data_IF_376056672326
#
_entry.id   IF_376056672326
#
_cell.length_a   1.000
_cell.length_b   1.000
_cell.length_c   1.000
_cell.angle_alpha   90.00
_cell.angle_beta   90.00
_cell.angle_gamma   90.00
#
_symmetry.space_group_name_H-M   'P 1'
#
loop_
_entity.id
_entity.type
_entity.pdbx_description
1 polymer ?
#
# COMPACT_ATOMS: atom_id res chain seq x y z
N UNK A 1 5.06 6.60 -36.40
CA UNK A 1 3.91 7.19 -35.80
C UNK A 1 2.72 7.47 -36.61
N UNK A 2 1.58 7.23 -36.56
CA UNK A 2 0.34 8.17 -37.10
C UNK A 2 -0.42 9.68 -36.30
N UNK A 3 -0.11 10.65 -36.93
CA UNK A 3 -0.45 11.65 -36.89
C UNK A 3 -1.66 12.26 -37.21
N UNK A 4 -2.86 12.95 -36.79
CA UNK A 4 -3.93 13.78 -37.37
C UNK A 4 -3.11 15.02 -37.64
N UNK A 5 -3.30 15.81 -38.99
CA UNK A 5 -2.87 16.80 -39.35
C UNK A 5 -4.19 17.75 -38.92
N UNK A 6 -3.88 18.70 -38.11
CA UNK A 6 -4.79 19.72 -37.75
C UNK A 6 -5.93 20.27 -38.93
N UNK A 7 -4.87 21.09 -40.00
CA UNK A 7 -5.69 21.23 -40.39
C UNK A 7 -6.63 20.82 -41.73
N UNK A 8 -6.01 19.28 -42.19
CA UNK A 8 -6.87 18.46 -43.13
C UNK A 8 -7.82 17.34 -42.50
N UNK A 9 -7.38 17.07 -41.35
CA UNK A 9 -7.76 16.38 -40.58
C UNK A 9 -7.84 14.78 -40.98
N UNK A 10 -6.93 15.02 -41.58
CA UNK A 10 -6.06 13.57 -42.31
C UNK A 10 -5.31 12.69 -41.50
N UNK A 11 -4.85 11.18 -41.53
CA UNK A 11 -3.94 10.75 -40.73
C UNK A 11 -2.64 10.84 -41.71
N UNK A 12 -1.49 11.27 -41.00
CA UNK A 12 -0.56 11.26 -41.67
C UNK A 12 0.51 10.17 -41.11
N UNK A 13 1.38 9.47 -41.85
CA UNK A 13 2.29 8.34 -41.09
C UNK A 13 3.59 8.98 -41.63
N UNK A 14 4.49 9.20 -39.85
CA UNK A 14 5.62 10.18 -40.04
C UNK A 14 6.37 8.84 -39.10
N UNK A 15 7.68 8.60 -39.89
CA UNK A 15 8.70 7.68 -39.57
C UNK A 15 9.05 8.20 -37.99
N UNK A 16 9.83 7.08 -37.05
CA UNK A 16 10.10 6.94 -35.69
C UNK A 16 10.94 8.13 -35.55
N UNK A 17 12.22 8.45 -36.48
CA UNK A 17 12.99 9.15 -35.99
C UNK A 17 13.15 10.38 -35.84
N UNK A 18 11.91 10.81 -36.57
CA UNK A 18 11.32 12.37 -37.02
C UNK A 18 10.19 12.64 -36.34
N UNK A 19 9.48 12.27 -35.63
CA UNK A 19 8.37 12.73 -35.13
C UNK A 19 8.36 14.12 -35.07
N UNK A 20 7.48 15.11 -35.45
CA UNK A 20 7.55 16.62 -34.59
C UNK A 20 6.46 16.66 -33.25
N UNK A 21 6.92 18.12 -32.99
CA UNK A 21 5.89 18.32 -32.02
C UNK A 21 4.44 18.56 -32.07
N UNK A 22 3.51 17.70 -31.16
CA UNK A 22 2.53 16.80 -31.16
C UNK A 22 1.65 17.24 -29.83
N UNK A 23 0.22 17.65 -30.34
CA UNK A 23 -0.44 17.67 -28.80
C UNK A 23 -1.13 16.06 -28.73
N UNK A 24 -1.37 15.60 -27.46
CA UNK A 24 -2.50 13.99 -27.27
C UNK A 24 -3.75 14.55 -26.89
N UNK A 25 -4.47 13.93 -27.03
CA UNK A 25 -5.77 13.86 -26.92
C UNK A 25 -6.03 12.57 -25.80
N UNK A 26 -6.67 13.10 -24.51
CA UNK A 26 -7.04 12.05 -23.40
C UNK A 26 -8.57 12.21 -23.10
N UNK A 27 -9.02 11.26 -23.19
CA UNK A 27 -10.71 11.17 -22.97
C UNK A 27 -11.53 9.62 -22.67
N UNK A 28 -12.45 10.02 -22.45
CA UNK A 28 -13.23 8.39 -21.93
C UNK A 28 -14.04 8.03 -23.46
N UNK A 29 -14.07 7.31 -23.92
CA UNK A 29 -15.12 6.78 -25.38
C UNK A 29 -16.20 6.98 -24.93
N UNK A 30 -16.91 7.61 -26.15
CA UNK A 30 -17.97 7.74 -26.25
C UNK A 30 -19.05 6.83 -27.38
N UNK A 31 -20.05 7.13 -27.90
CA UNK A 31 -20.94 6.55 -28.65
C UNK A 31 -20.27 7.43 -30.01
N UNK A 32 -20.50 6.37 -31.20
CA UNK A 32 -19.37 7.45 -32.50
C UNK A 32 -18.62 8.00 -32.65
N UNK A 33 -17.69 7.25 -32.08
CA UNK A 33 -16.29 7.37 -32.31
C UNK A 33 -15.84 7.79 -33.29
N UNK A 34 -14.63 8.11 -34.29
CA UNK A 34 -13.75 7.99 -35.04
C UNK A 34 -13.02 7.03 -35.34
N UNK A 35 -13.44 6.27 -35.81
CA UNK A 35 -12.03 4.79 -35.73
C UNK A 35 -11.13 4.81 -37.05
N UNK A 36 -9.74 4.67 -36.98
CA UNK A 36 -8.66 4.32 -37.90
C UNK A 36 -9.36 4.02 -39.37
N UNK A 37 -10.50 3.20 -39.47
CA UNK A 37 -10.88 2.91 -40.63
C UNK A 37 -12.05 3.72 -41.26
N UNK A 38 -12.64 4.63 -40.25
CA UNK A 38 -13.57 5.94 -40.80
C UNK A 38 -12.24 6.98 -41.27
N UNK A 39 -11.28 7.13 -40.77
CA UNK A 39 -10.24 8.02 -41.61
C UNK A 39 -11.07 8.46 -42.97
N UNK A 40 -10.47 9.42 -43.42
CA UNK A 40 -10.83 9.53 -45.20
C UNK A 40 -11.84 9.77 -45.54
N UNK A 41 -12.89 8.96 -44.70
CA UNK A 41 -14.36 8.62 -45.23
C UNK A 41 -14.95 9.91 -44.78
N UNK A 42 -16.07 10.18 -45.79
CA UNK A 42 -16.96 11.30 -45.21
C UNK A 42 -18.08 10.43 -44.76
N UNK A 43 -18.39 9.55 -43.88
CA UNK A 43 -19.57 8.95 -43.36
C UNK A 43 -18.60 9.22 -42.16
N UNK A 44 -17.31 9.43 -42.00
CA UNK A 44 -17.39 10.19 -40.44
C UNK A 44 -17.54 11.18 -40.00
N UNK A 45 -17.87 12.02 -41.18
CA UNK A 45 -17.51 13.50 -40.51
C UNK A 45 -19.40 13.99 -39.79
N UNK A 46 -20.77 12.14 -40.20
CA UNK A 46 -21.55 12.50 -39.72
C UNK A 46 -21.69 11.67 -37.84
N UNK A 47 -20.27 11.89 -37.52
CA UNK A 47 -20.58 10.99 -36.14
C UNK A 47 -19.85 11.90 -35.41
N UNK A 48 -20.40 12.38 -33.43
CA UNK A 48 -20.48 12.72 -33.02
C UNK A 48 -18.61 12.75 -32.46
N UNK A 49 -17.79 11.69 -32.18
CA UNK A 49 -16.49 11.62 -32.34
C UNK A 49 -15.59 12.81 -33.34
N UNK A 50 -16.60 12.69 -34.92
CA UNK A 50 -15.50 13.95 -35.46
C UNK A 50 -15.74 15.37 -35.53
N UNK A 51 -16.63 15.32 -34.70
CA UNK A 51 -17.02 17.38 -34.20
C UNK A 51 -15.83 17.30 -32.71
N UNK A 52 -15.39 16.18 -32.02
CA UNK A 52 -14.29 16.55 -30.74
C UNK A 52 -13.38 16.60 -31.41
N UNK A 53 -12.78 15.78 -32.58
CA UNK A 53 -11.65 15.47 -32.93
C UNK A 53 -11.65 16.94 -33.66
N UNK A 54 -12.45 17.27 -34.57
CA UNK A 54 -12.49 18.95 -35.06
C UNK A 54 -11.90 20.02 -33.91
N UNK A 55 -12.77 19.84 -33.01
CA UNK A 55 -12.83 20.59 -32.10
C UNK A 55 -11.30 20.73 -31.47
N UNK A 56 -10.63 19.42 -31.05
CA UNK A 56 -9.07 19.60 -30.94
C UNK A 56 -8.75 19.64 -31.98
N UNK A 57 -8.56 19.46 -33.19
CA UNK A 57 -7.87 20.14 -33.92
C UNK A 57 -7.47 21.56 -33.84
N UNK A 58 -8.88 22.36 -33.68
CA UNK A 58 -9.12 23.34 -33.60
C UNK A 58 -8.14 24.29 -32.39
N UNK A 59 -7.95 23.90 -31.23
CA UNK A 59 -7.39 23.81 -29.87
C UNK A 59 -6.17 23.73 -30.50
N UNK A 60 -5.51 22.76 -30.65
CA UNK A 60 -4.26 22.35 -31.17
C UNK A 60 -3.32 23.77 -31.74
N UNK A 61 -4.09 23.63 -33.49
CA UNK A 61 -3.84 24.09 -34.04
C UNK A 61 -3.92 25.99 -33.40
N UNK A 62 -4.59 26.70 -32.94
CA UNK A 62 -4.59 27.87 -31.15
C UNK A 62 -3.58 28.13 -30.72
N UNK A 63 -2.90 26.86 -30.32
CA UNK A 63 -1.60 26.65 -29.90
C UNK A 63 -0.38 26.39 -30.67
N UNK A 64 -0.41 26.27 -32.04
CA UNK A 64 0.34 26.53 -32.69
C UNK A 64 0.86 25.06 -33.31
N UNK A 65 0.39 24.39 -32.68
CA UNK A 65 0.49 22.66 -32.95
C UNK A 65 -0.20 22.08 -34.54
N UNK A 66 0.37 21.51 -35.10
CA UNK A 66 0.53 21.27 -36.34
C UNK A 66 -0.54 19.58 -36.40
N UNK A 67 0.14 18.65 -35.72
CA UNK A 67 -0.31 17.45 -35.05
C UNK A 67 -1.08 17.14 -34.05
N UNK A 68 -2.07 16.26 -34.01
CA UNK A 68 -2.17 15.97 -33.34
C UNK A 68 -2.47 14.16 -32.85
N UNK A 69 -2.39 13.75 -31.34
CA UNK A 69 -2.57 12.04 -31.46
C UNK A 69 -3.56 11.73 -30.75
N UNK A 70 -4.52 10.91 -31.43
CA UNK A 70 -6.09 10.01 -30.63
C UNK A 70 -5.82 9.17 -30.77
N UNK A 71 -5.99 8.09 -29.41
CA UNK A 71 -5.94 6.89 -29.90
C UNK A 71 -7.07 6.33 -30.43
N UNK A 72 -8.58 7.25 -30.43
CA UNK A 72 -9.64 6.00 -31.10
C UNK A 72 -9.08 5.90 -32.92
N UNK A 73 -8.38 6.86 -33.43
CA UNK A 73 -7.98 6.84 -35.01
C UNK A 73 -6.48 6.74 -35.03
N UNK A 74 -6.08 7.01 -34.45
CA UNK A 74 -4.49 6.94 -34.55
C UNK A 74 -3.54 5.44 -34.60
N UNK A 75 -4.61 4.39 -34.38
CA UNK A 75 -4.49 3.26 -33.70
C UNK A 75 -5.60 2.05 -34.66
N UNK A 76 -5.06 1.49 -35.56
CA UNK A 76 -5.61 0.34 -35.98
C UNK A 76 -5.42 -0.81 -35.31
N UNK A 77 -6.43 -0.73 -34.79
CA UNK A 77 -7.01 -1.92 -33.65
C UNK A 77 -7.24 -3.00 -34.50
N UNK A 78 -7.69 -3.32 -35.78
CA UNK A 78 -7.87 -4.48 -36.55
C UNK A 78 -6.47 -5.37 -36.18
N UNK A 79 -5.52 -5.01 -36.46
CA UNK A 79 -3.85 -5.24 -36.52
C UNK A 79 -3.48 -5.81 -35.23
N UNK A 80 -3.23 -6.90 -34.49
CA UNK A 80 -3.36 -7.31 -32.92
C UNK A 80 -1.78 -6.73 -32.75
N UNK A 81 -0.68 -7.12 -33.95
CA UNK A 81 0.32 -6.19 -33.57
C UNK A 81 0.88 -5.30 -33.26
N UNK A 82 0.07 -4.22 -34.13
CA UNK A 82 0.23 -2.64 -34.27
C UNK A 82 -0.80 -2.38 -32.89
N UNK A 83 -1.66 -3.22 -32.48
CA UNK A 83 -2.60 -2.54 -31.10
C UNK A 83 -1.33 -3.38 -30.01
N UNK A 84 -0.62 -4.30 -29.80
CA UNK A 84 0.38 -4.72 -29.04
C UNK A 84 1.29 -3.37 -28.96
N UNK A 85 1.98 -2.97 -29.81
CA UNK A 85 3.02 -2.31 -29.97
C UNK A 85 2.35 -0.84 -29.39
N UNK A 86 1.25 -0.44 -29.74
CA UNK A 86 0.21 0.68 -29.44
C UNK A 86 0.42 0.72 -27.68
N UNK A 87 -0.09 0.15 -27.09
CA UNK A 87 -0.45 -0.42 -25.96
C UNK A 87 0.77 -0.07 -25.01
N UNK A 88 1.54 -0.76 -25.45
CA UNK A 88 2.80 -1.02 -25.10
C UNK A 88 4.11 0.52 -24.64
N UNK A 89 3.83 1.43 -25.95
CA UNK A 89 3.99 2.58 -26.12
C UNK A 89 3.16 3.61 -25.95
N UNK A 90 1.97 3.34 -24.92
CA UNK A 90 1.07 4.78 -24.75
C UNK A 90 1.41 5.30 -23.52
N UNK A 91 2.06 4.93 -22.41
CA UNK A 91 2.58 5.90 -21.65
C UNK A 91 3.79 7.01 -22.39
N UNK A 92 4.66 6.35 -23.25
CA UNK A 92 5.53 7.16 -24.20
C UNK A 92 5.08 8.18 -25.32
N UNK A 93 4.21 7.68 -25.47
CA UNK A 93 3.44 9.13 -26.68
C UNK A 93 2.34 9.65 -25.30
N UNK A 94 2.17 9.63 -24.15
CA UNK A 94 1.60 10.85 -23.37
C UNK A 94 2.96 11.15 -22.88
N UNK A 95 3.89 11.14 -22.59
CA UNK A 95 5.09 11.26 -21.71
C UNK A 95 5.85 12.30 -23.10
N UNK A 96 5.80 12.01 -24.17
CA UNK A 96 6.72 12.52 -25.48
C UNK A 96 5.99 13.81 -25.73
N UNK A 97 4.65 14.11 -25.68
CA UNK A 97 3.62 14.61 -26.18
C UNK A 97 3.66 16.23 -25.68
N UNK A 98 3.65 17.42 -26.75
CA UNK A 98 3.91 18.73 -25.82
C UNK A 98 2.74 19.10 -25.13
N UNK A 99 1.98 18.83 -25.09
CA UNK A 99 0.45 19.50 -24.29
C UNK A 99 -0.30 18.10 -24.75
N UNK A 100 -1.00 17.28 -23.62
CA UNK A 100 -2.20 16.49 -23.32
C UNK A 100 -3.62 17.33 -23.05
N UNK A 101 -4.47 17.27 -24.04
CA UNK A 101 -5.71 18.34 -24.06
C UNK A 101 -6.50 16.90 -23.54
N UNK A 102 -7.34 17.11 -22.13
CA UNK A 102 -8.09 16.34 -21.72
C UNK A 102 -9.37 16.89 -21.79
N UNK A 103 -10.19 15.55 -22.74
CA UNK A 103 -11.59 15.86 -23.19
C UNK A 103 -12.57 15.67 -21.75
N UNK A 104 -13.15 16.53 -20.79
CA UNK A 104 -14.11 16.04 -19.89
C UNK A 104 -15.27 16.44 -20.31
N UNK A 105 -16.34 15.06 -21.20
CA UNK A 105 -17.67 14.78 -21.93
C UNK A 105 -18.69 15.30 -20.88
N UNK A 106 -18.53 14.95 -19.62
CA UNK A 106 -19.88 14.81 -18.40
C UNK A 106 -19.72 16.16 -17.42
N UNK A 107 -19.22 16.75 -17.93
CA UNK A 107 -19.01 18.08 -16.85
C UNK A 107 -19.16 19.54 -17.89
N UNK A 108 -19.62 20.36 -16.76
CA UNK A 108 -19.41 21.84 -17.49
C UNK A 108 -18.81 23.15 -16.77
N UNK A 109 -18.69 22.01 -15.73
CA UNK A 109 -17.71 23.85 -14.88
C UNK A 109 -16.96 22.84 -14.06
N UNK A 110 -16.09 23.49 -13.05
CA UNK A 110 -14.41 23.33 -12.83
C UNK A 110 -14.97 22.72 -11.36
N UNK A 111 -16.14 22.88 -10.58
CA UNK A 111 -16.61 22.86 -9.49
C UNK A 111 -17.05 21.21 -9.70
N UNK A 112 -17.21 20.26 -10.80
CA UNK A 112 -17.59 18.84 -11.15
C UNK A 112 -16.57 18.25 -11.59
N UNK A 113 -15.38 18.52 -11.52
CA UNK A 113 -14.29 17.93 -12.39
C UNK A 113 -14.07 16.96 -11.34
N UNK A 114 -13.78 16.62 -10.24
CA UNK A 114 -13.64 15.64 -9.29
C UNK A 114 -15.07 14.10 -9.63
N UNK A 115 -16.12 14.76 -10.10
CA UNK A 115 -16.85 14.01 -10.38
C UNK A 115 -16.55 12.71 -11.95
N UNK A 116 -16.15 13.77 -12.50
CA UNK A 116 -15.80 13.24 -13.82
C UNK A 116 -15.75 11.81 -13.93
N UNK A 117 -16.29 10.79 -14.91
CA UNK A 117 -16.36 9.27 -15.26
C UNK A 117 -14.25 9.56 -15.70
N UNK A 118 -13.91 10.34 -16.38
CA UNK A 118 -12.80 10.53 -16.45
C UNK A 118 -11.67 9.60 -15.52
N UNK A 119 -12.11 10.28 -14.34
CA UNK A 119 -11.05 9.84 -13.44
C UNK A 119 -11.20 8.05 -13.00
N UNK A 120 -12.54 7.71 -13.20
CA UNK A 120 -12.71 6.09 -12.44
C UNK A 120 -12.53 5.40 -14.20
N UNK A 121 -11.71 5.47 -15.76
CA UNK A 121 -11.04 4.92 -16.19
C UNK A 121 -9.87 4.46 -16.17
N UNK A 122 -9.76 2.90 -16.15
CA UNK A 122 -8.55 2.60 -15.38
C UNK A 122 -6.84 3.24 -16.56
N UNK A 123 -7.30 3.24 -17.95
CA UNK A 123 -6.55 4.04 -19.28
C UNK A 123 -6.42 5.40 -18.56
N UNK A 124 -6.25 6.13 -18.57
CA UNK A 124 -7.01 7.43 -18.04
C UNK A 124 -5.86 7.76 -16.61
N UNK A 125 -5.50 6.85 -15.89
CA UNK A 125 -4.28 6.60 -14.78
C UNK A 125 -2.95 7.35 -15.01
N UNK A 126 -2.18 6.43 -16.65
CA UNK A 126 -1.46 6.97 -17.21
C UNK A 126 -1.09 8.08 -17.51
N UNK A 127 -2.65 8.62 -18.35
CA UNK A 127 -2.83 10.03 -19.39
C UNK A 127 -2.69 10.59 -18.04
N UNK A 128 -2.63 10.69 -17.01
CA UNK A 128 -3.01 11.92 -16.24
C UNK A 128 -1.41 11.89 -15.59
N UNK A 129 -0.84 10.87 -15.33
CA UNK A 129 0.86 10.74 -15.00
C UNK A 129 2.14 11.00 -15.67
N UNK A 130 1.65 10.47 -17.11
CA UNK A 130 2.48 10.14 -18.16
C UNK A 130 3.09 11.73 -18.65
N UNK A 131 2.28 12.82 -18.53
CA UNK A 131 2.46 13.99 -19.57
C UNK A 131 2.74 15.38 -18.26
N UNK A 132 4.01 15.87 -18.95
CA UNK A 132 4.29 17.22 -18.57
C UNK A 132 3.28 18.18 -18.09
N UNK A 133 2.99 18.48 -19.29
CA UNK A 133 1.77 19.61 -19.51
C UNK A 133 0.64 19.19 -19.87
N UNK A 134 -0.72 19.91 -19.33
CA UNK A 134 -2.14 19.18 -19.53
C UNK A 134 -2.91 20.65 -19.37
N UNK A 135 -4.05 20.56 -19.89
CA UNK A 135 -4.85 21.41 -20.18
C UNK A 135 -6.29 20.44 -20.08
N UNK A 136 -6.97 21.09 -19.37
CA UNK A 136 -8.66 20.27 -19.01
C UNK A 136 -9.29 21.10 -19.92
N UNK A 137 -10.46 20.83 -20.66
CA UNK A 137 -11.88 21.11 -20.92
C UNK A 137 -12.47 20.44 -20.83
N UNK A 138 -13.70 21.55 -20.27
CA UNK A 138 -15.32 20.50 -20.38
C UNK A 138 -16.21 20.02 -21.66
N UNK A 139 -17.06 19.37 -21.85
CA UNK A 139 -18.36 19.00 -23.11
C UNK A 139 -18.07 20.22 -24.02
N UNK A 140 -17.84 21.54 -23.66
CA UNK A 140 -18.16 22.41 -24.90
C UNK A 140 -16.74 22.87 -25.09
N UNK A 141 -15.36 22.01 -24.64
CA UNK A 141 -14.35 22.54 -25.25
C UNK A 141 -14.13 24.04 -24.71
N UNK A 142 -14.51 24.31 -23.89
CA UNK A 142 -14.16 25.78 -22.21
C UNK A 142 -12.82 24.91 -21.48
N UNK A 143 -11.67 25.95 -21.58
CA UNK A 143 -10.53 25.68 -20.57
C UNK A 143 -11.38 25.72 -19.21
N UNK A 144 -11.10 24.69 -18.34
CA UNK A 144 -11.56 24.54 -16.53
C UNK A 144 -10.07 24.87 -16.12
N UNK A 145 -8.62 24.23 -16.74
CA UNK A 145 -7.12 24.46 -16.34
C UNK A 145 -6.46 24.05 -16.39
N UNK A 146 -5.49 23.72 -16.07
CA UNK A 146 -3.98 23.15 -16.64
C UNK A 146 -3.94 22.22 -14.84
N UNK A 147 -2.88 21.22 -15.62
CA UNK A 147 -2.87 20.03 -14.14
C UNK A 147 -2.09 20.87 -12.91
N UNK A 148 -1.25 22.13 -13.68
CA UNK A 148 -0.76 23.09 -12.36
C UNK A 148 -1.63 23.30 -11.55
N UNK A 149 -2.33 24.06 -12.01
CA UNK A 149 -3.63 24.83 -11.31
C UNK A 149 -4.78 24.16 -10.41
N UNK A 150 -5.02 22.58 -11.15
CA UNK A 150 -5.67 21.88 -10.59
C UNK A 150 -5.01 20.69 -9.63
N UNK A 151 -3.93 20.81 -9.41
CA UNK A 151 -3.36 19.78 -8.88
C UNK A 151 -3.86 19.36 -7.40
N UNK A 152 -3.92 20.69 -6.76
CA UNK A 152 -4.73 19.88 -5.32
C UNK A 152 -6.11 18.94 -5.65
N UNK A 153 -6.63 19.78 -6.28
CA UNK A 153 -8.27 18.85 -6.53
C UNK A 153 -7.98 17.45 -7.11
N UNK A 154 -7.15 17.63 -7.79
CA UNK A 154 -6.42 16.58 -8.84
C UNK A 154 -6.01 15.46 -7.55
N UNK A 155 -4.93 15.88 -6.71
CA UNK A 155 -4.12 14.92 -5.75
C UNK A 155 -5.34 14.70 -4.92
N UNK A 156 -6.29 15.44 -4.23
CA UNK A 156 -7.71 15.25 -3.48
C UNK A 156 -8.45 13.87 -4.19
N UNK A 157 -8.83 14.06 -5.01
CA UNK A 157 -9.72 13.35 -6.17
C UNK A 157 -9.22 11.52 -6.61
N UNK A 158 -7.55 11.61 -6.74
CA UNK A 158 -6.73 10.43 -7.19
C UNK A 158 -6.05 9.76 -6.49
N UNK A 159 -5.80 10.38 -4.89
CA UNK A 159 -4.85 10.15 -3.72
C UNK A 159 -3.39 10.24 -4.80
N UNK A 160 -3.16 10.42 -5.80
CA UNK A 160 -1.44 10.75 -6.18
C UNK A 160 -1.14 12.15 -5.46
N UNK A 161 0.23 11.83 -4.95
CA UNK A 161 1.22 13.13 -4.09
C UNK A 161 0.68 14.33 -5.27
N UNK A 162 0.81 15.32 -4.46
CA UNK A 162 0.99 16.78 -5.42
C UNK A 162 2.29 16.59 -5.94
N UNK A 163 3.76 15.97 -5.42
CA UNK A 163 4.78 16.05 -6.22
C UNK A 163 5.54 15.03 -7.02
N UNK A 164 4.47 14.40 -7.50
CA UNK A 164 4.40 13.44 -8.63
C UNK A 164 3.50 14.14 -9.82
N UNK A 165 2.38 14.66 -9.36
CA UNK A 165 1.95 15.45 -10.15
C UNK A 165 2.11 16.74 -11.29
N UNK A 166 2.89 17.28 -10.34
CA UNK A 166 3.79 18.45 -10.66
C UNK A 166 5.37 18.30 -11.57
N UNK A 167 5.42 16.45 -11.33
CA UNK A 167 6.96 16.06 -11.97
C UNK A 167 8.18 16.36 -11.11
N UNK A 168 7.66 17.24 -9.87
CA UNK A 168 8.84 17.52 -8.52
C UNK A 168 9.71 16.30 -8.22
N UNK A 169 8.65 14.76 -8.24
CA UNK A 169 9.55 13.86 -7.43
C UNK A 169 9.52 12.74 -8.37
N UNK A 170 10.27 11.87 -8.86
CA UNK A 170 10.50 10.59 -10.25
C UNK A 170 9.31 9.89 -9.28
N UNK A 171 8.77 8.73 -10.07
CA UNK A 171 7.54 7.89 -10.00
C UNK A 171 8.47 7.14 -9.56
N UNK A 172 9.21 6.37 -10.14
CA UNK A 172 10.24 5.58 -9.05
C UNK A 172 10.44 5.21 -7.17
N UNK A 173 10.67 6.49 -7.45
CA UNK A 173 10.34 6.92 -5.81
C UNK A 173 9.09 6.46 -4.65
N UNK A 174 8.06 6.29 -5.42
CA UNK A 174 6.72 5.68 -5.20
C UNK A 174 6.83 4.33 -5.11
N UNK A 175 6.32 3.78 -3.58
CA UNK A 175 6.22 2.32 -3.56
C UNK A 175 5.25 1.90 -4.61
N UNK A 176 5.33 0.39 -5.06
CA UNK A 176 4.70 -0.42 -5.83
C UNK A 176 3.07 -0.68 -5.23
N UNK A 177 2.65 -0.58 -3.85
CA UNK A 177 2.02 -0.42 -3.18
C UNK A 177 0.82 0.75 -3.18
N UNK A 178 1.61 1.99 -3.08
CA UNK A 178 1.38 3.35 -3.40
C UNK A 178 0.62 3.67 -4.95
N UNK A 179 1.45 3.36 -5.68
CA UNK A 179 0.95 2.95 -7.19
C UNK A 179 -0.71 2.43 -7.67
N UNK A 180 -0.42 1.06 -6.82
CA UNK A 180 -1.23 0.09 -7.10
C UNK A 180 -2.58 0.84 -6.83
N UNK A 181 -2.69 1.76 -5.43
CA UNK A 181 -3.91 1.90 -5.02
C UNK A 181 -4.47 3.35 -5.99
N UNK A 182 -3.62 4.14 -6.56
CA UNK A 182 -4.01 5.39 -7.39
C UNK A 182 -4.93 4.36 -8.70
N UNK A 183 -5.18 2.87 -9.02
CA UNK A 183 -5.70 2.29 -9.84
C UNK A 183 -7.17 1.98 -9.03
N UNK A 184 -6.83 1.68 -7.92
CA UNK A 184 -8.00 1.14 -6.96
C UNK A 184 -9.56 1.25 -7.23
N UNK A 185 -9.52 2.48 -7.62
CA UNK A 185 -10.84 2.81 -7.59
C UNK A 185 -11.32 2.89 -9.02
N UNK A 186 -10.33 2.54 -10.11
CA UNK A 186 -10.63 2.38 -11.71
C UNK A 186 -10.96 1.68 -12.56
N UNK A 187 -11.78 1.31 -13.11
CA UNK A 187 -12.64 0.31 -14.05
C UNK A 187 -11.90 0.29 -15.46
N UNK A 188 -11.67 -1.05 -15.94
CA UNK A 188 -11.88 -0.98 -17.45
C UNK A 188 -12.53 -2.07 -18.05
N UNK A 189 -13.15 -1.87 -19.06
CA UNK A 189 -13.81 -2.81 -20.08
C UNK A 189 -13.91 -3.86 -20.15
N UNK A 190 -12.45 -4.48 -20.59
CA UNK A 190 -12.17 -5.74 -20.57
C UNK A 190 -11.40 -5.90 -19.28
N UNK A 191 -11.10 -7.50 -19.15
CA UNK A 191 -10.55 -7.06 -17.24
C UNK A 191 -9.09 -6.91 -17.05
N UNK A 192 -8.23 -7.87 -18.63
CA UNK A 192 -6.69 -7.95 -18.68
C UNK A 192 -6.71 -6.83 -19.00
N UNK A 193 -7.30 -5.59 -19.53
CA UNK A 193 -6.94 -4.45 -19.39
C UNK A 193 -6.46 -3.29 -17.90
N UNK A 194 -7.10 -4.39 -17.16
CA UNK A 194 -6.64 -3.82 -15.69
C UNK A 194 -5.08 -3.72 -15.45
N UNK A 195 -4.60 -4.57 -15.70
CA UNK A 195 -3.24 -5.18 -16.48
C UNK A 195 -2.45 -4.09 -16.76
N UNK A 196 -2.95 -4.18 -18.68
CA UNK A 196 -2.48 -3.41 -18.98
C UNK A 196 -2.39 -1.93 -19.54
N UNK A 197 -3.39 -1.14 -18.44
CA UNK A 197 -3.12 -0.12 -18.08
C UNK A 197 -2.50 0.89 -17.30
N UNK A 198 -1.76 -0.25 -16.28
CA UNK A 198 -0.64 0.29 -15.64
C UNK A 198 0.50 -0.41 -15.93
N UNK A 199 0.95 -1.20 -17.14
CA UNK A 199 2.44 -1.39 -17.86
C UNK A 199 3.40 -0.46 -18.05
N UNK A 200 2.55 0.98 -18.10
CA UNK A 200 3.32 2.30 -18.31
C UNK A 200 3.77 2.82 -16.64
N UNK A 201 2.95 2.78 -15.65
CA UNK A 201 3.45 3.43 -14.11
C UNK A 201 3.88 2.43 -13.39
N UNK A 202 4.57 1.15 -14.06
CA UNK A 202 5.48 -0.11 -13.49
C UNK A 202 6.42 0.00 -14.67
N UNK A 203 6.90 0.65 -15.72
CA UNK A 203 7.83 0.56 -16.94
C UNK A 203 7.70 -0.82 -17.10
N UNK A 204 6.68 -1.93 -17.53
CA UNK A 204 6.48 -3.21 -17.45
C UNK A 204 6.67 -3.10 -18.75
N UNK A 205 7.07 -3.76 -19.82
CA UNK A 205 6.68 -4.32 -21.10
C UNK A 205 6.05 -6.06 -20.95
N UNK A 206 4.73 -6.18 -21.76
CA UNK A 206 4.16 -7.54 -21.59
C UNK A 206 3.53 -7.67 -22.96
N UNK A 207 3.82 -9.01 -22.86
CA UNK A 207 2.47 -9.47 -24.19
C UNK A 207 1.21 -9.21 -23.79
N UNK A 208 0.15 -8.61 -25.02
CA UNK A 208 -1.23 -8.59 -24.96
C UNK A 208 -2.10 -9.91 -25.16
N UNK A 209 -2.59 -10.99 -24.42
CA UNK A 209 -3.74 -11.72 -24.64
C UNK A 209 -4.71 -11.81 -23.64
N UNK A 210 -5.41 -11.11 -24.91
CA UNK A 210 -7.03 -11.13 -24.49
C UNK A 210 -7.86 -12.48 -24.28
N UNK A 211 -8.31 -12.78 -23.56
CA UNK A 211 -9.24 -13.90 -23.12
C UNK A 211 -8.58 -14.36 -21.83
N UNK A 212 -7.39 -14.08 -21.21
CA UNK A 212 -6.41 -14.60 -20.16
C UNK A 212 -7.41 -14.03 -18.16
N UNK A 213 -8.31 -13.54 -19.00
CA UNK A 213 -8.67 -12.46 -17.88
C UNK A 213 -7.86 -12.25 -16.86
N UNK A 214 -8.12 -12.63 -15.13
CA UNK A 214 -7.36 -12.14 -14.26
C UNK A 214 -5.64 -12.61 -14.49
N UNK A 215 -5.49 -13.66 -15.08
CA UNK A 215 -4.15 -14.03 -15.35
C UNK A 215 -3.25 -12.91 -15.47
N UNK A 216 -3.94 -11.86 -16.46
CA UNK A 216 -3.37 -10.46 -17.19
C UNK A 216 -2.71 -9.74 -15.63
N UNK A 217 -3.54 -9.98 -14.91
CA UNK A 217 -3.04 -9.26 -13.45
C UNK A 217 -1.76 -9.69 -12.98
N UNK A 218 -2.27 -11.12 -12.94
CA UNK A 218 -0.94 -12.12 -12.39
C UNK A 218 0.48 -11.74 -12.91
N UNK A 219 0.64 -11.96 -14.60
CA UNK A 219 1.33 -11.52 -15.37
C UNK A 219 2.31 -10.46 -14.96
N UNK A 220 1.41 -9.60 -14.66
CA UNK A 220 1.80 -8.11 -14.62
C UNK A 220 2.68 -7.75 -12.96
N UNK A 221 2.15 -8.56 -12.06
CA UNK A 221 2.86 -8.68 -10.63
C UNK A 221 4.48 -9.13 -10.70
N UNK A 222 4.43 -10.45 -11.93
CA UNK A 222 5.49 -11.19 -11.89
C UNK A 222 6.49 -10.90 -12.33
N UNK A 223 6.61 -9.50 -13.74
CA UNK A 223 7.43 -9.07 -14.27
C UNK A 223 7.68 -7.85 -13.16
N UNK A 224 6.62 -7.19 -12.65
CA UNK A 224 6.86 -6.26 -11.42
C UNK A 224 8.29 -6.66 -10.77
N UNK A 225 8.17 -8.11 -10.40
CA UNK A 225 9.04 -8.37 -9.39
C UNK A 225 10.13 -9.12 -10.25
N UNK A 226 10.14 -9.08 -11.44
CA UNK A 226 11.39 -9.38 -12.25
C UNK A 226 12.40 -8.12 -12.22
N UNK A 227 12.25 -6.84 -11.82
CA UNK A 227 12.60 -5.37 -11.74
C UNK A 227 12.24 -4.49 -10.90
N UNK A 228 12.19 -5.02 -9.58
CA UNK A 228 11.66 -4.65 -8.49
C UNK A 228 11.77 -6.19 -7.32
N UNK A 229 12.55 -5.13 -6.14
CA UNK A 229 12.72 -5.81 -4.98
C UNK A 229 11.86 -5.18 -3.64
N UNK A 230 10.72 -4.42 -3.67
CA UNK A 230 10.05 -3.60 -3.17
C UNK A 230 8.53 -4.52 -3.13
N UNK A 231 9.13 -5.02 -1.34
CA UNK A 231 8.04 -5.92 -0.89
C UNK A 231 6.38 -4.74 -0.50
N UNK A 232 6.66 -3.80 -0.73
CA UNK A 232 5.18 -3.39 -0.55
C UNK A 232 3.87 -3.88 -1.73
N UNK A 233 4.78 -4.40 -3.11
CA UNK A 233 3.70 -5.22 -3.85
C UNK A 233 2.76 -6.12 -2.87
N UNK A 234 3.38 -6.74 -1.60
CA UNK A 234 2.29 -7.34 -1.18
C UNK A 234 1.73 -6.86 0.19
N UNK A 235 1.56 -5.43 -0.06
CA UNK A 235 0.68 -4.86 1.17
C UNK A 235 -0.61 -4.36 0.79
N UNK A 236 -1.48 -5.41 0.25
CA UNK A 236 -2.94 -5.50 0.12
C UNK A 236 -3.78 -6.09 1.00
N UNK A 237 -5.40 -5.90 0.82
CA UNK A 237 -6.29 -6.25 1.78
C UNK A 237 -6.95 -7.19 1.47
N UNK A 238 -7.01 -8.68 1.83
CA UNK A 238 -7.43 -9.81 1.13
C UNK A 238 -9.38 -9.79 0.98
N UNK A 239 -10.28 -9.79 0.08
CA UNK A 239 -10.98 -9.85 -0.11
C UNK A 239 -12.05 -11.39 -0.26
N UNK A 240 -12.04 -11.70 0.81
CA UNK A 240 -12.13 -13.06 1.10
C UNK A 240 -10.98 -14.14 1.07
N UNK A 241 -11.73 -15.47 1.54
CA UNK A 241 -10.21 -16.80 1.32
C UNK A 241 -9.78 -16.78 0.34
N UNK A 242 -9.65 -16.37 -0.85
CA UNK A 242 -8.87 -17.07 -2.19
C UNK A 242 -7.02 -17.10 -1.57
N UNK A 243 -7.09 -17.82 -1.54
CA UNK A 243 -4.92 -18.23 -1.23
C UNK A 243 -4.26 -17.46 -2.16
N UNK A 244 -3.71 -16.60 -2.14
CA UNK A 244 -2.57 -16.37 -3.13
C UNK A 244 -1.69 -15.37 -2.41
N UNK A 245 -0.47 -14.88 -2.73
CA UNK A 245 0.67 -13.91 -2.59
C UNK A 245 0.22 -12.96 -3.11
N UNK A 246 -0.20 -13.11 -4.54
CA UNK A 246 -0.70 -12.02 -5.70
C UNK A 246 -2.16 -12.11 -5.63
N UNK A 247 -2.64 -10.79 -6.41
CA UNK A 247 -3.96 -10.17 -6.25
C UNK A 247 -4.10 -10.32 -7.92
N UNK A 248 -5.51 -10.11 -7.94
CA UNK A 248 -6.27 -10.58 -9.63
C UNK A 248 -6.29 -9.12 -9.85
N UNK A 249 -6.34 -8.17 -9.27
CA UNK A 249 -7.26 -6.53 -9.27
C UNK A 249 -6.05 -5.43 -8.22
N UNK A 250 -6.15 -4.24 -8.94
CA UNK A 250 -5.56 -3.40 -7.78
C UNK A 250 -6.51 -2.94 -6.68
N UNK A 251 -7.81 -3.53 -6.88
CA UNK A 251 -8.64 -2.98 -6.42
C UNK A 251 -8.48 -3.13 -4.66
N UNK A 252 -7.64 -4.35 -4.15
CA UNK A 252 -7.37 -4.88 -3.31
C UNK A 252 -6.55 -3.43 -2.96
N UNK A 253 -5.77 -2.56 -3.10
CA UNK A 253 -4.60 -1.77 -2.75
C UNK A 253 -5.56 -0.49 -2.14
N UNK A 254 -6.79 -0.59 -2.54
CA UNK A 254 -7.46 0.99 -2.13
C UNK A 254 -6.82 1.79 -0.79
N UNK A 255 -6.65 0.46 0.38
CA UNK A 255 -5.95 1.10 1.51
C UNK A 255 -4.71 1.35 1.60
N UNK A 256 -3.54 1.17 0.59
CA UNK A 256 -2.09 0.92 0.43
C UNK A 256 -1.38 2.19 0.07
N UNK A 257 -2.15 3.27 0.16
CA UNK A 257 -1.95 4.62 -0.34
C UNK A 257 -0.87 5.45 0.35
N UNK A 258 -0.68 5.39 1.56
CA UNK A 258 0.16 6.15 2.74
C UNK A 258 1.77 4.89 2.55
N UNK A 259 1.47 3.59 1.86
CA UNK A 259 2.66 2.98 2.31
C UNK A 259 3.78 3.32 1.50
N UNK A 260 4.63 3.84 2.18
CA UNK A 260 6.04 4.46 1.33
C UNK A 260 6.87 3.47 1.65
N UNK A 261 7.77 3.80 0.09
CA UNK A 261 9.38 2.64 0.63
C UNK A 261 10.38 3.09 1.58
N UNK A 262 10.79 2.33 2.48
CA UNK A 262 11.56 2.32 3.09
C UNK A 262 13.06 2.23 2.85
N UNK A 263 13.41 3.04 2.48
CA UNK A 263 14.82 2.24 2.04
C UNK A 263 16.04 3.07 3.36
N UNK A 264 15.98 1.88 4.51
CA UNK A 264 17.11 2.27 5.49
C UNK A 264 18.43 1.63 4.47
N UNK A 265 20.10 2.13 5.23
CA UNK A 265 21.33 1.64 4.03
C UNK A 265 21.23 0.48 4.48
N UNK A 266 20.63 -0.59 4.59
CA UNK A 266 20.76 -1.90 4.73
C UNK A 266 20.44 -2.80 3.82
N UNK A 267 21.30 -3.61 3.29
CA UNK A 267 21.35 -4.35 1.82
C UNK A 267 20.88 -5.70 2.73
N UNK A 268 19.26 -5.55 2.53
CA UNK A 268 18.43 -7.05 3.27
C UNK A 268 17.49 -6.98 1.81
N UNK A 269 17.39 -6.48 1.39
CA UNK A 269 16.39 -6.88 0.70
C UNK A 269 17.18 -8.35 -0.75
N UNK A 270 16.61 -9.59 -0.45
CA UNK A 270 16.66 -10.27 -1.34
C UNK A 270 15.84 -10.65 -2.35
N UNK A 271 16.27 -10.41 -3.91
CA UNK A 271 15.90 -10.52 -4.81
C UNK A 271 14.52 -11.78 -4.39
N UNK A 272 13.51 -11.05 -5.14
CA UNK A 272 12.41 -12.62 -5.16
C UNK A 272 12.90 -13.69 -6.50
N UNK A 273 12.53 -14.44 -5.75
CA UNK A 273 13.14 -16.05 -6.72
C UNK A 273 11.36 -16.72 -7.00
N UNK A 274 11.26 -16.08 -8.39
CA UNK A 274 10.13 -17.05 -8.86
C UNK A 274 10.33 -18.35 -9.42
N UNK A 275 9.80 -19.52 -9.21
CA UNK A 275 10.21 -20.83 -9.30
C UNK A 275 9.04 -21.88 -9.79
N UNK A 276 9.01 -23.24 -10.62
CA UNK A 276 7.79 -23.59 -10.68
C UNK A 276 7.15 -24.30 -9.14
N UNK A 277 7.78 -23.82 -8.31
CA UNK A 277 7.34 -24.19 -6.85
C UNK A 277 6.66 -22.89 -6.25
N UNK A 278 6.57 -21.95 -6.83
CA UNK A 278 6.36 -20.38 -6.45
C UNK A 278 7.05 -19.72 -6.07
N UNK A 279 7.02 -18.13 -5.54
CA UNK A 279 7.64 -17.29 -5.00
C UNK A 279 8.48 -17.93 -3.62
N UNK A 280 9.94 -17.14 -3.58
CA UNK A 280 10.57 -17.10 -2.60
C UNK A 280 11.43 -15.93 -2.78
N UNK A 281 10.69 -15.29 -1.11
CA UNK A 281 11.33 -13.85 -0.41
C UNK A 281 11.95 -14.32 0.81
N UNK A 282 12.86 -13.89 0.94
CA UNK A 282 13.09 -13.66 2.97
C UNK A 282 12.43 -12.43 3.75
N UNK A 283 12.02 -12.75 4.45
CA UNK A 283 10.92 -11.75 4.75
C UNK A 283 10.89 -12.18 6.69
N UNK A 284 11.43 -10.97 7.50
CA UNK A 284 11.17 -11.38 9.00
C UNK A 284 9.82 -11.49 9.36
N UNK A 285 9.60 -12.44 10.06
CA UNK A 285 8.40 -12.45 10.84
C UNK A 285 8.62 -12.22 12.13
N UNK A 286 7.67 -11.44 12.73
CA UNK A 286 7.45 -10.69 14.21
C UNK A 286 7.27 -12.52 14.92
N UNK A 287 5.99 -12.87 14.59
CA UNK A 287 5.34 -13.30 15.10
C UNK A 287 4.38 -14.39 14.22
N UNK A 288 4.20 -15.80 14.68
CA UNK A 288 3.10 -16.45 13.86
C UNK A 288 2.33 -17.49 14.98
N UNK A 289 1.03 -17.73 14.36
CA UNK A 289 0.21 -18.24 15.47
C UNK A 289 0.38 -19.48 14.77
N UNK A 290 -0.11 -20.59 15.44
CA UNK A 290 -0.28 -21.68 15.52
C UNK A 290 -1.39 -22.07 14.23
N UNK A 291 -2.27 -21.58 13.97
CA UNK A 291 -2.57 -21.53 12.54
C UNK A 291 -1.82 -21.21 10.98
N UNK A 292 -0.79 -20.97 11.78
CA UNK A 292 0.37 -20.24 10.29
C UNK A 292 -0.03 -18.85 9.67
N UNK A 293 -1.08 -18.00 10.73
CA UNK A 293 -0.87 -16.95 10.08
C UNK A 293 -0.18 -15.87 10.82
N UNK A 294 0.67 -15.22 10.48
CA UNK A 294 1.70 -14.49 10.54
C UNK A 294 1.97 -13.37 10.19
N UNK A 295 2.48 -12.35 11.26
CA UNK A 295 2.88 -10.86 10.74
C UNK A 295 4.61 -10.88 10.08
N UNK A 296 4.54 -10.66 8.90
CA UNK A 296 5.42 -10.17 7.89
C UNK A 296 5.88 -8.52 8.18
N UNK A 297 7.15 -8.60 8.47
CA UNK A 297 8.02 -7.09 8.21
C UNK A 297 7.73 -6.91 6.75
N UNK A 298 7.31 -6.01 6.21
CA UNK A 298 7.50 -5.88 4.97
C UNK A 298 8.29 -4.67 4.74
N UNK A 299 9.62 -3.93 4.54
CA UNK A 299 10.12 -2.85 4.44
C UNK A 299 9.23 -1.96 4.30
N UNK A 300 8.47 -1.08 4.29
CA UNK A 300 8.00 0.45 4.31
C UNK A 300 7.32 1.04 5.38
N UNK A 301 7.04 2.36 6.10
CA UNK A 301 6.64 3.41 6.85
C UNK A 301 5.79 3.74 6.50
N UNK A 302 4.20 3.80 7.31
CA UNK A 302 3.64 4.15 7.37
C UNK A 302 3.75 6.33 7.51
N UNK A 303 3.45 6.59 6.04
CA UNK A 303 4.05 8.32 6.17
C UNK A 303 2.72 8.74 7.58
N UNK A 304 4.12 9.58 8.02
CA UNK A 304 3.12 9.88 9.93
C UNK A 304 1.83 10.83 9.46
N UNK A 305 1.10 10.75 8.87
CA UNK A 305 0.01 11.59 8.97
C UNK A 305 -1.42 11.03 8.95
N UNK A 306 -1.59 9.44 8.42
CA UNK A 306 -2.71 8.97 7.94
C UNK A 306 -3.58 8.55 9.63
N UNK A 307 -4.38 8.66 10.04
CA UNK A 307 -5.53 8.12 11.12
C UNK A 307 -5.15 7.07 11.28
N UNK A 308 -4.76 6.09 12.72
CA UNK A 308 -4.97 4.84 13.09
C UNK A 308 -6.46 4.58 13.56
N UNK A 309 -7.48 3.94 12.16
CA UNK A 309 -8.60 3.97 12.65
C UNK A 309 -9.27 2.97 11.47
N UNK A 310 -8.37 2.10 10.91
CA UNK A 310 -9.09 1.16 9.87
C UNK A 310 -9.52 -0.34 10.65
N UNK A 311 -10.18 -0.27 11.74
CA UNK A 311 -10.73 -1.45 12.15
C UNK A 311 -11.31 -2.74 11.10
N UNK A 312 -10.64 -3.06 11.25
CA UNK A 312 -11.11 -4.57 10.97
C UNK A 312 -12.22 -5.55 11.43
N UNK A 313 -13.02 -6.07 10.93
CA UNK A 313 -14.19 -6.34 11.53
C UNK A 313 -13.80 -8.03 12.70
N UNK A 314 -14.33 -7.83 13.81
CA UNK A 314 -14.56 -8.13 14.99
C UNK A 314 -15.05 -9.67 14.61
N UNK A 315 -14.20 -10.26 13.33
CA UNK A 315 -15.40 -11.71 12.96
C UNK A 315 -14.62 -12.91 13.54
N UNK A 316 -13.92 -12.82 14.85
CA UNK A 316 -13.30 -14.75 15.26
C UNK A 316 -12.02 -14.36 15.59
N UNK A 317 -11.73 -13.58 16.56
CA UNK A 317 -10.22 -13.20 16.99
C UNK A 317 -11.04 -13.14 18.74
N UNK A 318 -10.26 -14.61 19.07
CA UNK A 318 -9.75 -14.01 20.49
C UNK A 318 -9.88 -13.41 20.95
N UNK A 319 -10.08 -12.39 22.25
CA UNK A 319 -9.98 -11.04 22.86
C UNK A 319 -8.24 -11.27 23.41
N UNK A 320 -7.23 -10.23 23.29
CA UNK A 320 -6.08 -10.31 23.64
C UNK A 320 -5.35 -10.76 24.75
N UNK A 321 -5.95 -10.42 25.68
CA UNK A 321 -6.32 -11.30 27.28
C UNK A 321 -5.79 -12.92 26.91
N UNK A 322 -7.15 -13.41 25.84
CA UNK A 322 -7.05 -14.63 25.92
C UNK A 322 -5.93 -15.38 24.87
N UNK A 323 -5.30 -14.74 23.86
CA UNK A 323 -4.46 -14.78 23.43
C UNK A 323 -3.30 -14.82 23.80
N UNK A 324 -3.03 -14.22 24.86
CA UNK A 324 -1.87 -13.68 25.44
C UNK A 324 -1.75 -15.33 26.52
N UNK A 325 -2.81 -15.39 27.41
CA UNK A 325 -3.00 -16.68 28.35
C UNK A 325 -2.58 -17.87 27.67
N UNK A 326 -3.26 -17.88 26.44
CA UNK A 326 -2.62 -19.51 25.55
C UNK A 326 -1.35 -19.51 24.77
N UNK A 327 -0.99 -18.02 24.98
CA UNK A 327 0.88 -18.02 24.04
C UNK A 327 0.78 -17.71 22.97
N UNK A 328 -0.56 -17.22 22.45
CA UNK A 328 -0.38 -17.23 20.96
C UNK A 328 0.26 -16.04 20.37
N UNK A 329 1.86 -15.89 20.48
CA UNK A 329 2.04 -14.78 19.85
C UNK A 329 2.07 -14.23 18.72
N UNK A 330 1.23 -14.83 17.44
CA UNK A 330 0.33 -14.57 16.63
C UNK A 330 -0.49 -12.77 16.88
N UNK A 331 -1.43 -13.96 17.69
CA UNK A 331 -2.64 -13.37 17.36
C UNK A 331 -2.51 -12.08 18.78
N UNK A 332 -1.84 -12.38 19.59
CA UNK A 332 -1.29 -11.12 20.60
C UNK A 332 -0.64 -9.56 19.74
N UNK A 333 0.35 -10.17 18.93
CA UNK A 333 1.01 -9.21 18.34
C UNK A 333 0.01 -8.49 16.96
N UNK A 334 -0.70 -8.77 15.91
CA UNK A 334 -1.81 -8.92 15.50
C UNK A 334 -3.19 -8.04 16.08
N UNK A 335 -3.33 -8.18 17.09
CA UNK A 335 -4.34 -7.24 17.91
C UNK A 335 -3.67 -6.00 18.38
N UNK A 336 -2.39 -6.08 18.58
CA UNK A 336 -1.55 -4.90 19.19
C UNK A 336 -1.60 -3.98 18.27
N UNK A 337 -0.97 -4.44 16.64
CA UNK A 337 -0.98 -3.38 16.01
C UNK A 337 -2.41 -3.22 15.51
N UNK A 338 -3.40 -3.18 15.98
CA UNK A 338 -4.70 -2.81 15.48
C UNK A 338 -5.19 -1.83 16.66
N UNK A 339 -4.54 -1.93 18.08
CA UNK A 339 -5.20 -1.46 19.16
C UNK A 339 -4.82 0.64 18.73
N UNK A 340 -6.06 1.15 18.75
CA UNK A 340 -5.92 2.53 18.82
C UNK A 340 -5.07 3.09 19.99
N UNK A 341 -4.11 4.12 19.33
CA UNK A 341 -3.20 4.60 19.90
C UNK A 341 -2.87 4.62 21.89
N UNK A 342 -4.39 5.17 22.29
CA UNK A 342 -4.64 5.54 23.57
C UNK A 342 -4.76 4.11 24.29
N UNK A 343 -5.26 3.11 23.94
CA UNK A 343 -6.07 1.94 24.52
C UNK A 343 -4.81 0.51 24.41
N UNK A 344 -3.54 0.88 23.58
CA UNK A 344 -2.43 -0.21 23.37
C UNK A 344 -2.50 -0.66 24.38
N UNK A 345 -1.75 0.67 25.15
CA UNK A 345 -1.08 0.76 26.45
C UNK A 345 -1.45 -0.44 27.76
N UNK A 346 -2.40 -0.07 27.99
CA UNK A 346 -3.36 -1.16 28.89
C UNK A 346 -3.51 -2.57 28.17
N UNK A 347 -3.57 -2.67 27.05
CA UNK A 347 -4.22 -4.01 26.44
C UNK A 347 -2.23 -4.83 26.63
N UNK A 348 -1.04 -4.48 25.81
CA UNK A 348 0.13 -4.35 25.91
C UNK A 348 0.64 -5.14 27.25
N UNK A 349 0.18 -3.98 28.35
CA UNK A 349 0.49 -4.47 29.96
C UNK A 349 -0.09 -5.46 30.36
N UNK A 350 -0.86 -5.64 30.23
CA UNK A 350 -2.31 -6.80 30.59
C UNK A 350 -1.98 -8.18 29.97
N UNK A 351 -0.97 -8.18 28.29
CA UNK A 351 -1.27 -9.33 27.81
C UNK A 351 0.08 -9.63 28.22
N UNK A 352 1.28 -9.02 28.76
CA UNK A 352 2.43 -9.34 29.26
C UNK A 352 2.42 -10.27 30.25
N UNK A 353 1.58 -9.49 31.57
CA UNK A 353 0.89 -10.22 32.64
C UNK A 353 0.92 -11.42 32.11
N UNK A 354 -0.28 -11.56 31.89
CA UNK A 354 -0.88 -13.04 31.26
C UNK A 354 0.41 -13.97 30.76
N UNK A 355 0.95 -13.24 29.67
CA UNK A 355 1.99 -14.33 29.37
C UNK A 355 2.89 -14.95 30.13
N UNK A 356 3.60 -13.76 31.18
CA UNK A 356 4.12 -13.72 32.17
C UNK A 356 4.04 -15.28 33.26
N UNK A 357 2.05 -15.16 33.43
CA UNK A 357 1.74 -16.10 34.29
C UNK A 357 1.73 -17.75 33.74
N UNK A 358 1.59 -17.56 32.27
CA UNK A 358 0.89 -18.57 31.30
C UNK A 358 2.68 -19.30 30.96
N UNK A 359 3.44 -19.02 31.39
CA UNK A 359 5.11 -19.20 30.96
C UNK A 359 4.96 -19.44 29.66
N UNK A 360 4.64 -18.49 28.81
CA UNK A 360 5.15 -17.96 27.21
C UNK A 360 6.39 -17.17 27.41
N UNK A 361 7.48 -17.90 27.31
CA UNK A 361 9.03 -17.10 27.63
C UNK A 361 9.20 -16.36 26.42
N UNK A 362 8.56 -17.03 24.95
CA UNK A 362 8.48 -16.25 23.64
C UNK A 362 7.87 -14.77 23.51
N UNK A 363 6.58 -14.63 23.86
CA UNK A 363 5.38 -14.06 23.99
C UNK A 363 6.15 -12.64 25.20
N UNK A 364 6.37 -13.28 26.46
CA UNK A 364 7.62 -12.49 27.63
C UNK A 364 8.76 -12.14 26.89
N UNK A 365 9.53 -12.50 26.79
CA UNK A 365 10.61 -11.96 26.00
C UNK A 365 10.58 -10.56 24.48
N UNK A 366 9.15 -10.98 23.42
CA UNK A 366 9.46 -9.73 22.57
C UNK A 366 8.75 -8.74 22.73
N UNK A 367 7.60 -8.76 23.81
CA UNK A 367 6.55 -7.50 24.06
C UNK A 367 7.26 -6.50 25.19
N UNK A 368 8.47 -6.84 25.98
CA UNK A 368 9.20 -6.01 26.71
C UNK A 368 9.92 -5.33 25.80
N UNK A 369 11.00 -5.65 24.75
CA UNK A 369 11.80 -5.54 23.47
C UNK A 369 11.34 -3.71 23.19
N UNK A 370 10.06 -3.84 22.61
CA UNK A 370 9.40 -2.59 22.62
C UNK A 370 9.76 -1.41 23.08
N UNK A 371 10.48 -0.27 22.39
CA UNK A 371 10.39 1.14 22.90
C UNK A 371 9.58 1.65 24.11
N UNK A 372 7.90 1.22 23.26
CA UNK A 372 6.90 1.83 23.87
C UNK A 372 6.31 1.24 24.77
N UNK A 373 6.89 0.01 24.81
CA UNK A 373 6.17 -0.73 26.29
C UNK A 373 7.22 -0.61 27.59
N UNK A 374 8.35 -0.03 27.39
CA UNK A 374 9.39 0.10 28.24
C UNK A 374 9.12 0.15 29.83
N UNK A 375 7.99 1.40 29.77
CA UNK A 375 6.98 2.35 30.81
C UNK A 375 6.39 1.10 31.61
N UNK A 376 5.59 0.18 30.82
CA UNK A 376 4.36 0.01 30.91
C UNK A 376 4.40 -1.70 31.71
N UNK A 377 4.92 -2.25 32.36
CA UNK A 377 5.22 -3.58 32.81
C UNK A 377 4.67 -3.75 34.52
N UNK A 378 3.88 -2.96 34.96
CA UNK A 378 2.79 -3.33 36.19
C UNK A 378 1.66 -2.83 35.77
N UNK A 379 0.68 -3.92 36.38
CA UNK A 379 -1.06 -4.24 35.85
C UNK A 379 -1.31 -2.79 36.89
N UNK A 380 -2.44 -3.19 36.40
CA UNK A 380 -3.37 -2.07 37.64
C UNK A 380 -3.20 -2.26 38.94
N UNK A 381 -2.72 -3.46 39.58
CA UNK A 381 -2.46 -3.48 41.14
C UNK A 381 -0.84 -2.95 41.30
N UNK A 382 -0.27 -2.17 40.45
CA UNK A 382 1.29 -2.41 40.32
C UNK A 382 2.04 -3.58 40.08
N UNK A 383 1.71 -4.61 40.04
CA UNK A 383 2.36 -5.91 40.19
C UNK A 383 3.40 -6.04 38.84
N UNK A 384 4.32 -6.25 39.02
CA UNK A 384 5.13 -6.46 37.47
C UNK A 384 4.84 -7.63 36.82
N UNK A 385 5.28 -8.17 35.49
CA UNK A 385 5.35 -9.08 34.89
C UNK A 385 6.46 -10.23 35.68
N UNK A 386 7.13 -9.74 36.12
CA UNK A 386 8.73 -10.38 37.36
C UNK A 386 7.35 -11.28 38.57
N UNK A 387 6.71 -10.23 38.93
CA UNK A 387 5.49 -10.93 40.32
C UNK A 387 4.52 -12.01 39.69
N UNK A 388 4.06 -11.95 38.58
CA UNK A 388 3.31 -12.47 37.98
C UNK A 388 3.72 -14.12 37.64
N UNK A 389 5.30 -14.01 36.75
CA UNK A 389 6.32 -15.06 36.83
C UNK A 389 6.97 -15.56 38.09
N UNK A 390 6.94 -14.85 39.11
CA UNK A 390 7.44 -15.10 40.50
C UNK A 390 6.35 -16.05 41.05
N UNK A 391 4.99 -15.62 40.94
CA UNK A 391 3.63 -16.17 41.60
C UNK A 391 3.55 -17.84 41.25
N UNK A 392 3.31 -18.08 40.08
CA UNK A 392 3.62 -19.12 38.99
C UNK A 392 4.81 -19.66 38.63
N UNK A 393 6.00 -19.50 39.62
CA UNK A 393 6.90 -20.71 39.28
C UNK A 393 8.02 -20.55 38.08
N UNK A 394 7.38 -19.57 36.65
CA UNK A 394 8.16 -19.71 35.52
C UNK A 394 9.23 -19.00 35.63
N UNK A 395 9.97 -20.04 35.71
CA UNK A 395 12.02 -19.67 36.25
C UNK A 395 12.57 -19.24 35.29
N UNK A 396 12.29 -20.08 33.72
CA UNK A 396 13.10 -18.78 32.82
C UNK A 396 12.41 -17.50 32.66
N UNK A 397 11.33 -17.19 32.39
CA UNK A 397 10.67 -15.45 32.35
C UNK A 397 11.32 -14.60 33.73
N UNK A 398 11.57 -15.18 34.56
CA UNK A 398 12.31 -14.66 36.19
C UNK A 398 13.67 -14.13 35.43
N UNK A 399 14.50 -15.22 35.20
CA UNK A 399 15.69 -15.09 34.38
C UNK A 399 15.78 -14.20 33.45
N UNK A 400 15.37 -14.70 32.29
CA UNK A 400 14.96 -13.13 31.21
C UNK A 400 14.32 -12.28 31.71
N UNK A 401 13.95 -11.64 32.40
CA UNK A 401 13.48 -10.30 32.73
C UNK A 401 14.49 -9.49 33.82
N UNK A 402 15.30 -10.60 34.50
CA UNK A 402 16.43 -10.17 35.51
C UNK A 402 17.48 -9.55 34.68
N UNK A 403 17.79 -10.31 33.20
CA UNK A 403 19.08 -10.46 32.67
C UNK A 403 18.24 -9.07 31.85
N UNK A 404 17.28 -8.62 31.23
CA UNK A 404 16.85 -7.52 31.05
C UNK A 404 17.37 -6.33 31.57
N UNK A 405 17.63 -5.70 32.93
CA UNK A 405 17.68 -5.14 33.90
C UNK A 405 16.72 -3.59 33.42
N UNK A 406 15.43 -4.16 32.67
CA UNK A 406 14.25 -3.44 33.02
C UNK A 406 13.16 -2.72 33.87
N UNK A 407 13.67 -4.14 34.71
CA UNK A 407 12.53 -4.10 35.67
C UNK A 407 13.33 -4.12 36.92
N UNK A 408 13.17 -3.65 38.06
CA UNK A 408 13.71 -4.17 39.52
C UNK A 408 13.48 -4.72 40.28
N UNK A 409 13.83 -5.85 40.72
CA UNK A 409 13.21 -6.98 41.45
C UNK A 409 12.12 -6.78 42.84
N UNK A 410 13.00 -5.95 43.17
CA UNK A 410 12.64 -4.91 44.29
C UNK A 410 10.98 -4.27 44.32
N UNK A 411 10.37 -4.18 42.74
CA UNK A 411 9.47 -2.90 42.45
C UNK A 411 7.77 -3.76 43.67
N UNK A 412 7.56 -2.63 44.20
CA UNK A 412 6.43 -2.86 45.13
C UNK A 412 5.04 -2.73 44.25
N UNK A 413 4.47 -3.68 44.36
CA UNK A 413 2.89 -3.22 44.15
C UNK A 413 2.09 -2.46 45.05
N UNK A 414 0.77 -2.30 44.87
CA UNK A 414 -0.20 -1.68 45.95
C UNK A 414 -0.13 -2.04 47.60
N UNK A 415 -0.07 -3.17 47.93
CA UNK A 415 -0.06 -3.77 48.85
C UNK A 415 1.81 -3.95 49.31
N UNK A 416 2.34 -3.59 48.67
CA UNK A 416 3.90 -3.33 49.11
C UNK A 416 4.89 -4.65 48.72
N UNK A 417 4.03 -5.54 47.69
CA UNK A 417 4.84 -6.73 48.13
C UNK A 417 5.82 -6.47 47.19
N UNK A 418 6.80 -7.42 47.02
CA UNK A 418 7.73 -8.10 46.05
C UNK A 418 7.56 -9.70 45.04
N UNK A 419 8.28 -9.52 44.28
CA UNK A 419 8.19 -10.75 43.20
C UNK A 419 9.22 -11.76 44.28
N UNK A 420 9.63 -11.63 45.13
CA UNK A 420 10.26 -12.42 45.93
C UNK A 420 9.01 -12.79 47.42
N UNK A 421 8.53 -11.92 47.21
CA UNK A 421 7.12 -12.66 48.29
C UNK A 421 6.58 -13.43 47.82
N UNK A 422 6.07 -13.35 46.35
CA UNK A 422 5.51 -14.21 45.60
C UNK A 422 5.94 -15.59 45.55
N UNK A 423 7.49 -15.57 45.10
CA UNK A 423 7.64 -16.67 44.83
C UNK A 423 8.13 -17.59 46.39
N UNK A 424 8.19 -16.68 47.27
CA UNK A 424 7.85 -17.89 49.08
C UNK A 424 6.66 -18.17 48.80
N UNK A 425 6.16 -17.49 49.10
CA UNK A 425 4.41 -17.14 49.25
C UNK A 425 3.85 -18.53 48.54
N UNK A 426 4.38 -18.94 47.66
CA UNK A 426 3.29 -20.19 46.69
C UNK A 426 4.70 -21.14 46.66
N UNK A 427 6.13 -21.39 47.13
CA UNK A 427 6.57 -22.33 47.54
C UNK A 427 7.67 -22.10 46.24
N UNK A 428 8.00 -21.69 45.12
CA UNK A 428 8.94 -21.74 43.85
C UNK A 428 10.15 -21.13 44.23
N UNK A 429 10.65 -22.37 44.89
CA UNK A 429 12.40 -22.42 45.26
C UNK A 429 13.51 -21.83 44.85
N UNK A 430 13.30 -22.14 43.26
CA UNK A 430 14.10 -22.13 41.93
C UNK A 430 13.79 -20.39 41.80
N UNK A 431 12.74 -19.99 41.76
CA UNK A 431 11.97 -18.25 41.44
C UNK A 431 12.92 -17.73 42.31
N UNK A 432 12.55 -18.16 43.90
CA UNK A 432 13.08 -17.65 44.96
C UNK A 432 14.66 -17.49 45.04
N UNK A 433 15.39 -18.60 44.87
CA UNK A 433 16.84 -18.77 44.83
C UNK A 433 17.21 -17.91 43.08
N UNK A 434 16.98 -17.58 42.37
CA UNK A 434 17.36 -16.80 41.49
C UNK A 434 17.48 -15.24 41.40
N UNK A 435 15.85 -14.93 42.40
CA UNK A 435 15.79 -13.76 42.62
C UNK A 435 16.61 -13.46 43.94
N UNK A 436 17.01 -13.97 44.50
CA UNK A 436 18.53 -14.11 45.66
C UNK A 436 19.92 -14.15 45.18
N UNK A 437 20.16 -14.43 43.85
CA UNK A 437 21.13 -14.89 43.34
C UNK A 437 22.09 -13.92 42.66
N UNK A 438 21.29 -12.85 42.84
CA UNK A 438 22.62 -11.90 42.40
C UNK A 438 22.25 -10.39 43.69
N UNK A 439 22.99 -9.71 44.29
CA UNK A 439 22.24 -9.13 45.36
C UNK A 439 21.93 -7.77 44.72
N UNK A 440 20.46 -7.93 44.33
CA UNK A 440 19.66 -7.35 43.39
C UNK A 440 18.19 -6.88 44.04
N UNK A 441 18.04 -7.76 44.63
CA UNK A 441 16.89 -7.56 45.80
C UNK A 441 17.43 -7.66 47.36
N UNK A 442 16.70 -6.81 48.30
CA UNK A 442 17.33 -6.15 49.43
C UNK A 442 16.71 -7.23 50.49
N UNK A 443 16.20 -8.43 50.14
CA UNK A 443 15.51 -9.41 51.02
C UNK A 443 14.69 -8.54 51.51
N UNK A 444 14.04 -7.99 51.20
CA UNK A 444 12.36 -7.41 52.28
C UNK A 444 11.39 -7.06 51.15
N UNK A 445 10.53 -8.23 51.33
CA UNK A 445 9.47 -9.02 51.00
C UNK A 445 7.88 -7.87 51.16
N UNK A 446 8.38 -7.00 51.96
CA UNK A 446 6.88 -5.84 52.18
C UNK A 446 5.63 -6.33 52.31
N UNK A 447 4.97 -5.21 52.70
CA UNK A 447 3.67 -5.17 53.54
C UNK A 447 3.31 -4.58 54.44
N UNK A 448 2.21 -3.69 54.65
CA UNK A 448 1.77 -3.15 55.76
C UNK A 448 1.96 -3.21 57.30
N UNK A 449 2.81 -3.70 57.50
CA UNK A 449 3.28 -4.21 59.01
C UNK A 449 4.57 -4.37 58.86
N UNK A 450 5.43 -3.63 59.92
CA UNK A 450 7.35 -3.66 59.85
C UNK A 450 7.43 -5.64 60.25
N UNK A 451 8.48 -5.47 59.86
CA UNK A 451 8.92 -7.20 59.89
C UNK A 451 8.31 -8.16 58.59
N UNK A 452 8.97 -8.64 57.31
CA UNK A 452 9.26 -9.85 57.47
C UNK A 452 10.34 -10.10 56.82
N UNK A 453 11.68 -10.68 56.91
CA UNK A 453 12.77 -10.96 55.90
C UNK A 453 12.27 -12.16 55.26
N UNK A 454 12.80 -12.20 53.88
CA UNK A 454 12.40 -13.27 53.23
C UNK A 454 12.57 -15.04 53.64
N UNK A 455 13.67 -14.96 54.28
CA UNK A 455 14.22 -16.39 55.21
C UNK A 455 13.96 -16.71 56.40
#
# INVERSE_FOLDING_TARGET
MRLVNTETIQLEFLNDDNVPEYTILSHTWEQEEVLFQDMGRDTAKSKKGYAKLESCCRVARENGFEYIWDDTCCIDKTSSAELSEAINSTYRYYQEASICYVYLADISTISEISNSKWFTSGWTLQELIAPSSMIFFDKDWRELGTKISLVHVLSQRTNIPESILCDSEELETTSIAQRMSWAADRVTTRKEDGAYSLMGIFGINMPLLYGEADKAFYRLQVEIMRVSDDHSLFAWKAIGARGGLLTPTPAVFKDSGDIISWNPFTAYNSSFTITNKGMHMEASFIAQDTSGRGLCVLHWKADALSDANTIVERNGLSSLAEAASVGDSGSVWFLLAQAPSGTMHDQARSAICLAARGGHERLASQLPARRDTSTLITDSEGRTALSHAAECGQEAIVRFILSSARIHPDTRDIHGLTALWYAVYHGHNSCAKLLLQKGLVSGNVGGSGNTQTAL
#
